data_IF_689643323689
#
_entry.id   IF_689643323689
#
_cell.length_a   1.000
_cell.length_b   1.000
_cell.length_c   1.000
_cell.angle_alpha   90.00
_cell.angle_beta   90.00
_cell.angle_gamma   90.00
#
_symmetry.space_group_name_H-M   'P 1'
#
loop_
_entity.id
_entity.type
_entity.pdbx_description
1 polymer ?
#
# COMPACT_ATOMS: atom_id res chain seq x y z
N UNK A 1 -3.47 9.95 5.10
CA UNK A 1 -4.63 9.95 5.43
C UNK A 1 -4.71 8.78 5.77
N UNK A 2 -5.58 8.60 7.06
CA UNK A 2 -5.88 7.25 7.71
C UNK A 2 -6.74 6.20 6.86
N UNK A 3 -6.71 5.37 7.00
CA UNK A 3 -7.44 3.96 6.22
C UNK A 3 -8.93 4.87 6.56
N UNK A 4 -9.72 5.27 7.36
CA UNK A 4 -10.79 5.36 7.82
C UNK A 4 -11.25 6.82 6.84
N UNK A 5 -10.33 8.03 6.79
CA UNK A 5 -10.60 8.69 6.01
C UNK A 5 -9.83 8.37 4.75
N UNK A 6 -9.33 7.46 4.48
CA UNK A 6 -9.35 6.84 2.57
C UNK A 6 -10.86 6.35 2.67
N UNK A 7 -11.37 5.82 3.20
CA UNK A 7 -12.75 4.85 2.81
C UNK A 7 -13.70 6.22 3.14
N UNK A 8 -13.85 7.23 3.77
CA UNK A 8 -14.97 7.67 3.40
C UNK A 8 -14.84 8.96 2.29
N UNK A 9 -13.45 9.41 1.99
CA UNK A 9 -13.47 10.02 0.70
C UNK A 9 -13.61 9.39 -0.25
N UNK A 10 -13.85 8.29 -0.39
CA UNK A 10 -13.69 6.63 -1.78
C UNK A 10 -14.88 6.88 -1.75
N UNK A 11 -16.20 7.02 -0.86
CA UNK A 11 -17.43 6.79 -0.67
C UNK A 11 -18.11 8.18 -1.53
N UNK A 12 -17.05 8.76 -0.71
CA UNK A 12 -17.74 10.63 -1.18
C UNK A 12 -17.93 11.05 -2.72
N UNK A 13 -16.37 10.42 -3.31
CA UNK A 13 -16.06 10.21 -4.55
C UNK A 13 -17.41 9.28 -5.02
N UNK A 14 -17.24 8.52 -4.52
CA UNK A 14 -17.94 7.17 -5.26
C UNK A 14 -20.24 7.55 -5.83
N UNK A 15 -20.37 8.45 -4.75
CA UNK A 15 -21.66 8.92 -4.28
C UNK A 15 -21.65 10.27 -5.04
N UNK A 16 -20.70 10.88 -5.40
CA UNK A 16 -20.70 12.23 -6.13
C UNK A 16 -20.57 11.94 -7.57
N UNK A 17 -20.10 10.84 -7.92
CA UNK A 17 -19.71 10.58 -9.70
C UNK A 17 -21.18 9.62 -9.63
N UNK A 18 -21.64 8.90 -9.08
CA UNK A 18 -22.95 7.61 -9.61
C UNK A 18 -24.01 9.17 -9.82
N UNK A 19 -24.57 10.45 -8.83
CA UNK A 19 -25.43 11.57 -9.14
C UNK A 19 -25.04 12.15 -10.32
N UNK A 20 -23.90 12.45 -10.49
CA UNK A 20 -23.50 12.78 -12.11
C UNK A 20 -23.84 12.19 -13.28
N UNK A 21 -23.56 10.89 -12.86
CA UNK A 21 -23.63 9.72 -14.03
C UNK A 21 -25.11 9.92 -14.35
N UNK A 22 -26.24 9.52 -13.31
CA UNK A 22 -27.46 9.10 -13.47
C UNK A 22 -27.78 10.47 -13.73
N UNK A 23 -27.55 12.00 -13.93
CA UNK A 23 -27.80 13.29 -14.45
C UNK A 23 -27.51 13.24 -15.93
N UNK A 24 -26.51 12.75 -16.01
CA UNK A 24 -25.92 12.44 -17.70
C UNK A 24 -26.60 11.24 -18.44
N UNK A 25 -27.79 10.49 -18.11
CA UNK A 25 -28.53 10.10 -18.38
C UNK A 25 -27.48 8.42 -18.49
N UNK A 26 -26.77 7.92 -17.44
CA UNK A 26 -26.16 6.72 -17.67
C UNK A 26 -27.10 6.44 -16.04
N UNK A 27 -28.66 6.58 -15.36
CA UNK A 27 -28.74 5.64 -14.59
C UNK A 27 -28.65 4.18 -13.94
N UNK A 28 -28.30 3.64 -14.70
CA UNK A 28 -27.88 2.11 -13.53
C UNK A 28 -26.00 2.26 -13.68
N UNK A 29 -25.68 2.58 -13.93
CA UNK A 29 -24.04 3.14 -13.47
C UNK A 29 -24.09 3.57 -11.92
N UNK A 30 -23.16 2.55 -11.43
CA UNK A 30 -22.41 2.58 -9.63
C UNK A 30 -21.20 2.51 -9.68
N UNK A 31 -20.88 3.42 -8.46
CA UNK A 31 -19.24 3.16 -8.25
C UNK A 31 -18.67 2.23 -8.19
N UNK A 32 -17.78 0.96 -8.77
CA UNK A 32 -17.12 0.01 -8.51
C UNK A 32 -17.08 -0.15 -6.95
N UNK A 33 -17.57 -1.13 -6.28
CA UNK A 33 -16.80 -1.48 -4.97
C UNK A 33 -15.37 -1.33 -4.58
N UNK A 34 -14.79 -0.79 -3.28
CA UNK A 34 -13.84 -1.01 -2.37
C UNK A 34 -13.36 -2.56 -3.10
N UNK A 35 -12.11 -2.63 -3.52
CA UNK A 35 -11.32 -4.11 -3.74
C UNK A 35 -11.11 -4.46 -2.41
N UNK A 36 -11.20 -6.33 -2.33
CA UNK A 36 -10.75 -6.91 -1.09
C UNK A 36 -9.14 -6.90 -0.80
N UNK A 37 -9.00 -6.17 0.73
CA UNK A 37 -7.18 -6.17 1.02
C UNK A 37 -6.93 -7.14 0.56
N UNK A 38 -5.77 -7.36 -0.15
CA UNK A 38 -4.86 -8.45 0.00
C UNK A 38 -3.03 -8.59 0.77
N UNK A 39 -2.93 -9.49 1.44
CA UNK A 39 -1.80 -8.94 1.81
C UNK A 39 -1.03 -8.55 3.24
N UNK A 40 -0.37 -7.42 3.17
CA UNK A 40 0.01 -6.92 4.63
C UNK A 40 -0.88 -5.89 4.60
N UNK A 41 -0.81 -5.81 6.00
CA UNK A 41 -2.28 -5.16 7.01
C UNK A 41 -2.13 -3.67 7.30
N UNK A 42 -0.29 -3.72 6.88
CA UNK A 42 -0.18 -1.92 7.27
C UNK A 42 0.89 -1.67 6.48
N UNK A 43 1.84 -0.64 6.56
CA UNK A 43 2.77 -0.18 5.35
C UNK A 43 4.08 -0.99 6.43
N UNK A 44 4.23 -0.88 7.39
CA UNK A 44 5.48 -1.42 8.68
C UNK A 44 5.39 -2.94 7.91
N UNK A 45 4.19 -3.88 7.93
CA UNK A 45 3.79 -5.24 7.68
C UNK A 45 4.36 -5.48 6.66
N UNK A 46 4.28 -4.45 5.66
CA UNK A 46 5.03 -4.83 4.24
C UNK A 46 6.55 -4.55 4.08
N UNK A 47 7.25 -3.18 4.63
CA UNK A 47 7.98 -2.54 4.22
C UNK A 47 9.46 -3.68 4.80
N UNK A 48 9.49 -4.20 5.84
CA UNK A 48 10.61 -5.63 6.09
C UNK A 48 10.16 -7.04 5.66
N UNK A 49 9.44 -7.45 5.13
CA UNK A 49 9.35 -8.39 4.55
C UNK A 49 8.46 -9.35 5.29
N UNK A 50 8.76 -10.45 5.40
CA UNK A 50 8.28 -11.37 6.28
C UNK A 50 7.99 -11.60 7.44
N UNK A 51 7.76 -12.07 8.45
CA UNK A 51 8.39 -11.96 9.72
C UNK A 51 7.35 -12.69 11.19
N UNK A 52 6.00 -13.98 10.32
CA UNK A 52 5.47 -14.67 11.10
C UNK A 52 5.69 -15.73 10.40
N UNK A 53 6.18 -17.03 10.99
CA UNK A 53 6.79 -18.52 10.71
C UNK A 53 5.52 -19.28 10.44
N UNK A 54 4.10 -19.25 11.04
CA UNK A 54 3.22 -19.76 11.05
C UNK A 54 2.62 -19.60 9.75
N UNK A 55 2.75 -18.15 9.25
CA UNK A 55 2.03 -17.84 7.91
C UNK A 55 3.40 -18.03 6.71
N UNK A 56 4.34 -17.90 7.06
CA UNK A 56 5.44 -18.50 5.91
C UNK A 56 5.39 -19.94 5.73
N UNK A 57 5.44 -21.00 7.09
CA UNK A 57 5.00 -22.36 6.85
C UNK A 57 3.58 -22.99 6.05
N UNK A 58 2.93 -21.87 5.92
CA UNK A 58 1.79 -22.23 5.30
C UNK A 58 1.90 -21.62 3.56
N UNK A 59 2.42 -20.76 3.59
CA UNK A 59 2.05 -20.06 2.31
C UNK A 59 3.70 -19.11 1.55
N UNK A 60 5.14 -19.18 2.11
CA UNK A 60 5.97 -19.08 1.97
C UNK A 60 6.02 -17.16 1.45
N UNK A 61 6.37 -16.87 0.82
CA UNK A 61 6.35 -15.04 0.68
C UNK A 61 5.17 -14.70 -0.09
N UNK A 62 4.42 -15.90 -0.58
CA UNK A 62 2.20 -15.38 -0.89
C UNK A 62 1.63 -14.68 0.10
N UNK A 63 0.91 -13.91 -0.40
CA UNK A 63 -0.05 -13.44 0.77
C UNK A 63 -1.20 -14.54 0.78
N UNK A 64 -2.22 -14.19 1.80
CA UNK A 64 -3.26 -15.27 1.64
C UNK A 64 -3.83 -15.57 0.29
N UNK A 65 -4.08 -16.70 -0.11
CA UNK A 65 -4.74 -17.54 -1.38
C UNK A 65 -6.22 -17.15 -1.17
N UNK A 66 -6.83 -17.23 0.02
CA UNK A 66 -8.53 -16.59 -0.34
C UNK A 66 -8.95 -15.01 -0.63
N UNK A 67 -7.98 -14.31 0.11
CA UNK A 67 -7.71 -13.03 0.24
C UNK A 67 -7.61 -12.67 -1.31
N UNK A 68 -6.35 -13.70 -1.67
CA UNK A 68 -6.22 -13.17 -3.22
C UNK A 68 -6.61 -13.46 -4.13
N UNK A 69 -7.65 -14.43 -3.90
CA UNK A 69 -9.04 -14.83 -5.26
C UNK A 69 -9.95 -14.25 -5.34
N UNK A 70 -10.04 -13.55 -3.47
CA UNK A 70 -11.44 -12.64 -3.57
C UNK A 70 -10.71 -11.24 -4.59
N UNK A 71 -9.86 -10.62 -3.96
CA UNK A 71 -9.04 -9.54 -4.88
C UNK A 71 -9.17 -9.69 -6.13
N UNK A 72 -8.64 -10.97 -6.39
CA UNK A 72 -8.49 -10.93 -8.41
C UNK A 72 -9.86 -11.51 -8.95
N UNK A 73 -10.74 -11.99 -8.19
CA UNK A 73 -12.03 -12.01 -9.02
C UNK A 73 -12.70 -10.38 -8.91
N UNK A 74 -12.67 -9.94 -8.02
CA UNK A 74 -12.97 -8.18 -7.33
C UNK A 74 -12.51 -7.57 -8.54
N UNK A 75 -11.07 -7.51 -9.26
CA UNK A 75 -10.62 -6.95 -10.22
C UNK A 75 -11.04 -6.97 -11.58
N UNK A 76 -10.95 -8.76 -11.71
CA UNK A 76 -12.01 -9.01 -13.02
C UNK A 76 -13.12 -8.05 -13.18
N UNK A 77 -14.10 -8.61 -12.24
CA UNK A 77 -15.47 -7.94 -12.47
C UNK A 77 -15.46 -6.43 -12.32
N UNK A 78 -14.13 -5.92 -11.88
CA UNK A 78 -14.19 -4.32 -12.25
C UNK A 78 -13.46 -3.90 -13.47
N UNK A 79 -13.28 -5.06 -14.04
CA UNK A 79 -12.34 -4.63 -15.46
C UNK A 79 -13.77 -4.55 -16.81
N UNK A 80 -14.43 -5.63 -16.62
CA UNK A 80 -15.45 -6.66 -17.01
C UNK A 80 -16.98 -5.13 -17.23
N UNK A 81 -16.77 -4.82 -15.97
CA UNK A 81 -17.89 -3.90 -15.73
C UNK A 81 -17.82 -2.15 -16.01
N UNK A 82 -16.25 -2.19 -16.25
CA UNK A 82 -16.15 -1.09 -16.56
C UNK A 82 -16.65 0.14 -17.83
N UNK A 83 -16.94 1.28 -17.94
CA UNK A 83 -17.45 1.65 -18.98
C UNK A 83 -16.59 1.84 -19.84
N UNK A 84 -17.35 2.30 -21.34
CA UNK A 84 -16.13 1.97 -22.75
C UNK A 84 -17.02 3.42 -23.10
N UNK A 85 -16.87 4.12 -24.24
CA UNK A 85 -17.15 5.10 -25.19
C UNK A 85 -17.18 6.15 -24.36
N UNK A 86 -18.51 6.75 -24.57
CA UNK A 86 -19.02 8.10 -24.42
C UNK A 86 -18.79 8.21 -23.00
N UNK A 87 -19.82 6.68 -21.94
CA UNK A 87 -19.98 6.10 -20.64
C UNK A 87 -18.20 6.97 -20.06
N UNK A 88 -17.34 6.25 -20.24
CA UNK A 88 -16.24 6.63 -19.77
C UNK A 88 -15.80 7.93 -20.13
N UNK A 89 -15.60 8.48 -20.89
CA UNK A 89 -15.85 10.42 -21.27
C UNK A 89 -16.33 11.12 -20.22
N UNK A 90 -18.14 10.71 -19.86
CA UNK A 90 -18.94 10.71 -18.79
C UNK A 90 -18.17 10.53 -17.41
N UNK A 91 -18.21 9.10 -17.31
CA UNK A 91 -17.20 9.06 -15.92
C UNK A 91 -16.11 9.72 -15.40
N UNK A 92 -15.17 10.11 -16.46
CA UNK A 92 -14.14 10.73 -16.02
C UNK A 92 -14.33 12.31 -15.58
N UNK A 93 -14.91 12.82 -16.70
CA UNK A 93 -15.87 14.51 -16.45
C UNK A 93 -16.74 14.51 -15.26
N UNK A 94 -17.23 13.58 -14.75
CA UNK A 94 -18.38 13.36 -13.44
C UNK A 94 -17.27 13.09 -12.36
N UNK A 95 -16.07 12.38 -12.77
CA UNK A 95 -14.94 12.02 -11.48
C UNK A 95 -14.33 13.65 -11.20
N UNK A 96 -13.83 14.16 -12.30
CA UNK A 96 -13.09 15.42 -12.36
C UNK A 96 -14.15 16.49 -11.42
N UNK A 97 -15.49 16.48 -11.49
CA UNK A 97 -16.26 17.35 -10.86
C UNK A 97 -16.86 17.03 -9.77
N UNK A 98 -16.48 15.85 -9.19
CA UNK A 98 -16.91 15.32 -7.65
C UNK A 98 -15.62 15.51 -7.13
N UNK A 99 -14.26 15.79 -7.51
CA UNK A 99 -12.60 16.18 -6.98
C UNK A 99 -13.19 17.85 -7.15
N UNK A 100 -13.86 18.27 -7.82
CA UNK A 100 -14.10 19.55 -7.64
C UNK A 100 -14.25 20.30 -6.61
N UNK A 101 -15.61 19.52 -6.24
CA UNK A 101 -16.39 19.33 -5.26
C UNK A 101 -15.63 19.34 -3.77
N UNK A 102 -15.30 18.57 -3.60
CA UNK A 102 -14.68 17.94 -2.09
C UNK A 102 -13.43 18.21 -2.31
N UNK A 103 -12.66 18.41 -2.84
CA UNK A 103 -11.48 18.62 -3.04
C UNK A 103 -10.31 17.73 -3.04
N UNK A 104 -9.14 17.93 -3.64
CA UNK A 104 -7.82 16.86 -3.89
C UNK A 104 -7.55 16.29 -2.26
N UNK A 105 -8.08 15.53 -2.10
CA UNK A 105 -7.21 14.86 -0.65
C UNK A 105 -5.45 14.73 -1.08
N UNK A 106 -5.34 14.25 -2.51
CA UNK A 106 -4.17 13.74 -2.75
C UNK A 106 -2.79 14.49 -1.86
N UNK A 107 -3.17 16.24 -2.88
CA UNK A 107 -2.34 17.14 -2.04
C UNK A 107 -2.29 17.08 -0.69
N UNK A 108 -2.62 16.71 0.17
CA UNK A 108 -2.75 16.58 1.63
C UNK A 108 -1.94 15.80 1.92
N UNK A 109 -2.06 14.78 1.46
CA UNK A 109 -1.04 13.86 1.93
C UNK A 109 0.24 13.40 1.15
N UNK A 110 0.09 13.46 0.02
CA UNK A 110 1.23 13.19 -0.96
C UNK A 110 2.90 13.21 -0.53
N UNK A 111 3.00 14.70 0.24
CA UNK A 111 4.42 15.32 0.72
C UNK A 111 5.04 14.03 1.56
N UNK A 112 4.07 13.35 3.11
CA UNK A 112 4.27 12.53 3.64
C UNK A 112 4.57 11.17 3.28
N UNK A 113 3.91 10.64 2.15
CA UNK A 113 3.97 9.45 1.59
C UNK A 113 5.46 9.32 1.04
N UNK A 114 5.68 10.49 0.17
CA UNK A 114 7.35 10.83 -0.39
C UNK A 114 8.23 10.87 0.60
N UNK A 115 7.88 11.50 1.32
CA UNK A 115 9.45 11.83 2.31
C UNK A 115 9.55 10.29 3.71
N UNK A 116 7.99 9.65 3.68
CA UNK A 116 8.37 8.52 4.02
C UNK A 116 9.23 7.12 3.37
N UNK A 117 9.03 7.52 2.03
CA UNK A 117 9.13 5.96 0.93
C UNK A 117 10.76 6.54 0.65
N UNK A 118 11.06 7.96 0.78
CA UNK A 118 12.20 8.28 0.33
C UNK A 118 13.23 7.88 1.97
N UNK A 119 13.09 8.32 3.13
CA UNK A 119 13.38 7.55 3.90
C UNK A 119 13.74 6.17 4.30
N UNK A 120 12.73 5.54 4.15
CA UNK A 120 12.80 3.81 3.85
C UNK A 120 14.36 3.30 2.87
N UNK A 121 13.88 4.38 1.73
CA UNK A 121 14.47 3.90 0.61
C UNK A 121 16.53 4.05 1.19
N UNK A 122 16.34 5.36 1.46
CA UNK A 122 17.64 5.74 1.98
C UNK A 122 18.28 4.79 3.74
N UNK A 123 17.62 4.49 4.36
CA UNK A 123 17.28 3.66 5.57
C UNK A 123 18.56 2.10 4.73
N UNK A 124 17.89 2.21 3.71
CA UNK A 124 18.84 0.29 3.13
C UNK A 124 20.17 1.02 2.89
N UNK A 125 20.88 2.46 2.80
CA UNK A 125 22.09 2.58 3.08
C UNK A 125 23.18 2.90 3.99
N UNK A 126 22.24 3.11 5.04
CA UNK A 126 23.05 3.19 6.54
C UNK A 126 23.67 2.13 6.64
N UNK A 127 24.50 2.53 7.48
CA UNK A 127 25.86 0.97 7.63
C UNK A 127 25.29 0.19 8.64
N UNK A 128 24.55 0.65 9.61
CA UNK A 128 23.99 -0.09 10.31
C UNK A 128 22.79 -1.21 9.39
N UNK A 129 22.27 -0.91 8.91
CA UNK A 129 21.41 -1.85 8.16
C UNK A 129 22.00 -2.79 6.94
N UNK A 130 23.24 -1.87 6.37
CA UNK A 130 24.03 -2.54 5.33
C UNK A 130 24.47 -3.73 6.02
N UNK A 131 25.33 -3.52 7.47
CA UNK A 131 25.76 -4.90 7.96
C UNK A 131 24.85 -5.80 8.44
N UNK A 132 23.75 -5.54 9.30
CA UNK A 132 22.54 -6.45 9.28
C UNK A 132 22.17 -7.08 8.24
N UNK A 133 22.35 -6.75 6.80
CA UNK A 133 22.13 -7.03 5.49
C UNK A 133 22.86 -8.22 5.11
N UNK A 134 24.55 -7.66 5.01
CA UNK A 134 25.71 -8.79 5.27
C UNK A 134 25.18 -9.85 6.08
N UNK A 135 25.33 -10.19 7.40
CA UNK A 135 24.84 -11.00 8.45
C UNK A 135 24.07 -11.87 7.84
N UNK A 136 22.70 -11.28 7.43
CA UNK A 136 21.97 -11.60 7.02
C UNK A 136 22.24 -12.76 5.52
N UNK A 137 22.59 -12.03 4.66
CA UNK A 137 23.22 -12.65 3.43
C UNK A 137 23.90 -14.09 3.92
N UNK A 138 24.88 -13.82 4.59
CA UNK A 138 25.93 -14.59 4.91
C UNK A 138 25.10 -15.90 5.40
N UNK A 139 24.60 -15.90 6.37
CA UNK A 139 23.41 -16.41 6.90
C UNK A 139 22.67 -17.62 5.77
N UNK A 140 21.96 -16.76 4.85
CA UNK A 140 21.40 -17.68 3.56
C UNK A 140 22.58 -18.29 3.11
N UNK A 141 23.79 -17.53 2.43
CA UNK A 141 24.77 -18.34 1.96
C UNK A 141 24.83 -19.73 2.58
N UNK A 142 25.25 -19.97 4.02
CA UNK A 142 25.38 -21.00 4.94
C UNK A 142 24.37 -21.78 4.88
N UNK A 143 22.54 -21.24 4.28
CA UNK A 143 21.73 -22.07 4.40
C UNK A 143 21.53 -22.54 2.86
N UNK A 144 22.50 -22.85 1.94
CA UNK A 144 22.42 -23.28 0.66
C UNK A 144 21.69 -22.07 -0.26
N UNK A 145 21.18 -20.71 0.10
CA UNK A 145 20.54 -19.03 -0.87
C UNK A 145 21.41 -18.51 -1.19
N UNK A 146 21.47 -17.76 -2.18
CA UNK A 146 22.07 -16.66 -2.85
C UNK A 146 21.45 -15.34 -2.52
N UNK A 147 21.46 -14.75 -2.07
CA UNK A 147 20.24 -12.78 -2.00
C UNK A 147 21.41 -12.25 -1.16
N UNK A 148 21.32 -10.61 -1.81
CA UNK A 148 21.87 -9.68 -1.26
C UNK A 148 21.59 -9.16 -0.44
N UNK A 149 20.29 -8.53 -0.03
CA UNK A 149 19.43 -8.20 0.42
C UNK A 149 18.31 -9.14 0.62
N UNK A 150 17.46 -8.78 2.09
CA UNK A 150 16.25 -9.76 2.91
C UNK A 150 15.14 -9.71 1.51
N UNK A 151 14.57 -8.27 0.90
CA UNK A 151 13.86 -8.16 -0.01
C UNK A 151 13.77 -9.07 -1.43
N UNK A 152 15.14 -9.31 -1.84
CA UNK A 152 15.81 -9.79 -3.39
C UNK A 152 15.08 -11.55 -3.12
N UNK A 153 15.12 -12.15 -2.01
CA UNK A 153 14.47 -13.16 -1.43
C UNK A 153 12.62 -13.42 -1.80
N UNK A 154 12.30 -12.20 -1.37
CA UNK A 154 10.58 -12.28 -1.17
C UNK A 154 10.55 -11.55 -2.60
N UNK A 155 11.06 -10.99 -3.40
CA UNK A 155 10.85 -10.40 -4.86
C UNK A 155 11.46 -11.86 -5.43
N UNK A 156 11.61 -12.53 -5.47
CA UNK A 156 12.62 -13.74 -6.54
C UNK A 156 11.41 -14.50 -7.05
N UNK A 157 11.19 -13.97 -8.49
CA UNK A 157 10.50 -14.65 -9.66
C UNK A 157 10.25 -15.67 -9.53
N UNK A 158 11.18 -16.58 -9.03
CA UNK A 158 10.99 -17.93 -8.93
C UNK A 158 9.70 -18.39 -8.05
N UNK A 159 9.29 -17.34 -7.28
CA UNK A 159 8.37 -17.59 -6.12
C UNK A 159 7.01 -16.81 -6.49
N UNK A 160 6.56 -16.22 -7.71
CA UNK A 160 6.08 -15.53 -8.36
C UNK A 160 4.53 -16.07 -8.72
N UNK A 161 3.82 -17.33 -8.64
CA UNK A 161 3.09 -18.38 -8.85
C UNK A 161 2.43 -19.22 -7.94
N UNK A 162 3.07 -19.96 -7.60
CA UNK A 162 2.47 -21.32 -6.90
C UNK A 162 3.47 -21.65 -5.72
N UNK A 163 2.76 -21.66 -4.31
CA UNK A 163 3.57 -21.81 -2.97
C UNK A 163 4.06 -23.16 -3.39
N UNK A 164 5.53 -23.52 -3.08
CA UNK A 164 6.61 -24.43 -3.24
C UNK A 164 7.25 -24.48 -2.36
N UNK A 165 7.17 -26.25 -1.68
CA UNK A 165 8.17 -26.68 -0.89
C UNK A 165 9.67 -25.69 -0.72
N UNK A 166 10.17 -25.64 -2.16
CA UNK A 166 11.38 -24.91 -2.02
C UNK A 166 11.12 -23.68 -1.69
N UNK A 167 9.91 -22.71 -2.24
CA UNK A 167 9.84 -21.48 -1.78
C UNK A 167 9.69 -21.58 0.04
N UNK A 168 8.77 -22.16 0.70
CA UNK A 168 8.46 -22.15 2.08
C UNK A 168 9.82 -22.46 3.02
N UNK A 169 10.79 -23.44 2.41
CA UNK A 169 11.85 -23.68 2.99
C UNK A 169 13.01 -22.74 3.00
N UNK A 170 12.56 -21.96 1.56
CA UNK A 170 13.86 -20.69 1.61
C UNK A 170 13.04 -19.76 2.33
N UNK A 171 11.59 -19.41 2.38
CA UNK A 171 11.40 -18.24 3.43
C UNK A 171 11.62 -18.71 4.93
N UNK A 172 11.50 -19.96 5.49
CA UNK A 172 11.79 -20.60 6.84
C UNK A 172 13.35 -19.79 7.20
N UNK A 173 13.92 -20.10 6.20
CA UNK A 173 15.77 -20.13 6.11
C UNK A 173 15.99 -18.28 6.30
N UNK A 174 15.19 -17.81 5.34
CA UNK A 174 14.85 -16.19 5.69
C UNK A 174 14.22 -15.75 6.52
N UNK A 175 13.70 -16.04 7.47
CA UNK A 175 12.95 -16.11 9.11
C UNK A 175 14.09 -16.13 10.26
N UNK A 176 14.82 -17.23 9.77
CA UNK A 176 15.76 -17.68 11.17
C UNK A 176 17.12 -16.69 10.66
N UNK A 177 17.41 -16.32 9.51
CA UNK A 177 18.57 -15.12 9.06
C UNK A 177 18.13 -14.06 9.55
N UNK A 178 16.54 -13.46 9.24
CA UNK A 178 16.42 -12.41 9.57
C UNK A 178 16.37 -12.20 11.01
N UNK A 179 16.05 -13.08 11.93
CA UNK A 179 15.97 -12.92 13.51
C UNK A 179 17.25 -12.85 14.23
N UNK A 180 18.65 -13.87 13.45
CA UNK A 180 19.89 -13.42 14.03
C UNK A 180 20.18 -12.24 13.69
N UNK A 181 20.33 -11.48 12.82
CA UNK A 181 20.67 -10.27 12.30
C UNK A 181 20.40 -8.88 12.51
N UNK A 182 18.19 -9.66 13.36
CA UNK A 182 17.95 -8.42 13.67
C UNK A 182 17.22 -7.61 12.72
N UNK A 183 16.91 -7.44 10.98
CA UNK A 183 17.06 -6.80 10.00
C UNK A 183 16.24 -6.06 10.34
N UNK A 184 14.94 -6.62 10.89
CA UNK A 184 13.26 -5.56 10.99
C UNK A 184 13.48 -4.20 11.92
N UNK A 185 14.46 -4.35 13.06
CA UNK A 185 14.54 -3.32 14.22
C UNK A 185 15.75 -2.95 13.62
N UNK A 186 17.04 -3.26 13.03
CA UNK A 186 17.98 -2.43 12.67
C UNK A 186 17.69 -1.26 11.57
N UNK A 187 16.45 -2.03 10.18
CA UNK A 187 16.18 -0.92 9.38
C UNK A 187 15.51 -0.25 9.74
N UNK A 188 14.19 -0.59 10.56
CA UNK A 188 12.88 0.15 11.02
C UNK A 188 13.81 1.08 11.96
N UNK A 189 14.86 1.20 13.36
CA UNK A 189 15.22 2.31 13.50
C UNK A 189 15.83 3.56 12.83
N UNK A 190 16.79 3.12 11.68
CA UNK A 190 17.25 3.91 10.87
C UNK A 190 16.00 4.37 9.89
N UNK A 191 15.15 3.80 9.63
CA UNK A 191 13.79 4.23 8.92
C UNK A 191 13.51 5.69 9.45
N UNK A 192 13.12 5.39 11.10
CA UNK A 192 12.66 6.04 12.39
C UNK A 192 13.21 7.66 12.36
N UNK A 193 14.48 7.44 12.56
CA UNK A 193 16.01 8.45 12.34
C UNK A 193 15.54 9.14 11.15
N UNK A 194 15.55 8.82 9.97
CA UNK A 194 15.74 9.54 8.91
C UNK A 194 14.07 10.16 8.67
N UNK A 195 13.12 9.39 9.04
CA UNK A 195 11.70 10.09 8.74
C UNK A 195 11.30 11.38 9.86
N UNK A 196 12.21 10.86 11.13
CA UNK A 196 11.77 12.41 11.70
C UNK A 196 12.82 13.61 11.04
N UNK A 197 14.12 13.47 10.92
CA UNK A 197 14.59 14.38 10.34
C UNK A 197 13.61 14.91 8.96
N UNK A 198 13.34 14.51 8.36
CA UNK A 198 12.50 14.87 7.03
C UNK A 198 11.66 15.51 7.33
N UNK A 199 10.61 14.97 8.65
CA UNK A 199 9.32 15.51 9.43
C UNK A 199 9.90 16.99 9.70
N UNK A 200 11.09 17.17 10.52
CA UNK A 200 11.56 18.47 11.43
C UNK A 200 11.84 19.64 9.74
N UNK A 201 12.86 18.87 8.52
CA UNK A 201 12.61 19.98 7.85
C UNK A 201 11.79 20.54 6.73
N UNK A 202 10.74 19.48 6.98
CA UNK A 202 9.14 20.12 6.28
C UNK A 202 8.12 20.32 6.96
N UNK A 203 8.56 20.31 8.40
CA UNK A 203 7.07 20.75 9.29
C UNK A 203 6.35 22.04 8.21
N UNK A 204 6.48 22.96 7.99
CA UNK A 204 5.58 23.89 7.43
C UNK A 204 5.02 23.40 6.21
N UNK A 205 5.46 22.78 5.07
CA UNK A 205 5.10 21.60 4.15
C UNK A 205 3.93 21.61 4.88
N UNK A 206 4.53 20.37 5.19
CA UNK A 206 3.54 19.25 6.37
C UNK A 206 2.29 19.47 6.88
N UNK A 207 2.32 20.52 7.77
CA UNK A 207 1.39 21.29 8.28
C UNK A 207 0.56 21.83 7.25
N UNK A 208 1.04 22.38 6.33
CA UNK A 208 0.25 23.26 4.95
C UNK A 208 -0.39 22.04 4.34
N UNK A 209 0.07 20.78 3.86
CA UNK A 209 -0.45 19.89 3.45
C UNK A 209 -1.62 19.06 4.43
N UNK A 210 -1.43 19.11 5.78
CA UNK A 210 -2.52 18.71 6.84
C UNK A 210 -3.78 19.15 6.98
N UNK A 211 -3.54 20.71 6.62
CA UNK A 211 -4.76 21.68 6.97
C UNK A 211 -5.30 21.94 5.54
N UNK A 212 -4.68 21.50 4.31
CA UNK A 212 -5.54 21.17 2.82
C UNK A 212 -6.39 19.99 3.09
N UNK A 213 -5.70 18.72 3.79
CA UNK A 213 -6.57 17.50 3.77
C UNK A 213 -7.92 17.76 4.72
N UNK A 214 -7.39 18.37 6.13
CA UNK A 214 -8.50 18.76 6.68
C UNK A 214 -10.16 19.38 5.86
N UNK A 215 -9.53 20.37 4.97
CA UNK A 215 -10.33 20.94 4.53
C UNK A 215 -11.33 20.12 3.27
N UNK A 216 -10.36 19.22 2.59
CA UNK A 216 -10.69 17.93 1.77
C UNK A 216 -12.06 16.99 2.75
N UNK A 217 -11.61 16.90 3.94
CA UNK A 217 -12.26 15.78 4.86
C UNK A 217 -13.44 16.51 5.74
N UNK A 218 -13.41 17.75 5.73
CA UNK A 218 -14.58 18.43 6.37
C UNK A 218 -15.82 18.63 4.64
N UNK A 219 -15.61 18.53 3.54
CA UNK A 219 -16.54 18.52 2.60
C UNK A 219 -17.27 17.06 2.42
N UNK A 220 -15.95 16.06 2.30
CA UNK A 220 -16.42 14.50 2.52
C UNK A 220 -17.34 14.74 3.53
N UNK A 221 -17.42 15.01 4.95
CA UNK A 221 -18.26 14.51 6.07
C UNK A 221 -19.35 14.99 5.24
N UNK A 222 -19.78 16.58 4.77
CA UNK A 222 -21.05 16.99 4.13
C UNK A 222 -21.49 16.42 3.18
N UNK A 223 -20.91 15.90 2.15
CA UNK A 223 -21.38 14.86 1.41
C UNK A 223 -21.86 13.87 1.87
N UNK A 224 -21.16 13.05 2.98
CA UNK A 224 -21.84 12.18 3.24
C UNK A 224 -23.14 12.23 4.44
N UNK A 225 -22.89 13.20 5.21
CA UNK A 225 -24.28 13.61 5.98
C UNK A 225 -25.38 13.69 5.33
N UNK A 226 -24.99 14.39 3.66
CA UNK A 226 -26.25 14.88 3.14
C UNK A 226 -27.20 13.71 1.86
N UNK A 227 -26.62 12.25 2.06
CA UNK A 227 -26.54 11.02 1.84
C UNK A 227 -27.37 10.14 2.39
N UNK A 228 -27.94 10.48 3.73
CA UNK A 228 -28.45 9.31 4.93
C UNK A 228 -30.29 9.98 4.64
#
# INVERSE_FOLDING_TARGET
MTDDEQNQFGRAMGSLTEDCMHKAGYGSWSSAPDLPKVGPKTLTDLRYGIHDAVLVGKRGYHPDAAEKAAHDAAVEAAVAGGTRGAAAVAESDCGQKSKQQIGDAQSGFQLAEQLANDAFTKAKQEPEVVAAFAQWSACMKESGYKYREPLDAVDDRKFSRDVTKAEIDTALADLNCRSRSNVALVWYQAEVRLQKDAAERNAQALHTARTRLDATLKNVSVVLAGKR
#
